data_IF_792973643571
#
_entry.id   IF_792973643571
#
_cell.length_a   1.000
_cell.length_b   1.000
_cell.length_c   1.000
_cell.angle_alpha   90.00
_cell.angle_beta   90.00
_cell.angle_gamma   90.00
#
_symmetry.space_group_name_H-M   'P 1'
#
loop_
_entity.id
_entity.type
_entity.pdbx_description
1 polymer ?
#
# COMPACT_ATOMS: atom_id res chain seq x y z
N UNK A 1 -17.86 4.67 7.71
CA UNK A 1 -17.48 3.64 8.04
C UNK A 1 -16.20 4.35 8.00
N UNK A 2 -15.17 3.71 8.53
CA UNK A 2 -13.62 4.72 8.41
C UNK A 2 -12.81 3.20 8.15
N UNK A 3 -11.69 3.45 6.90
CA UNK A 3 -11.14 2.73 6.50
C UNK A 3 -9.20 3.26 7.05
N UNK A 4 -8.65 2.63 6.98
CA UNK A 4 -7.28 3.37 7.09
C UNK A 4 -6.24 2.24 6.77
N UNK A 5 -4.95 3.11 6.21
CA UNK A 5 -4.06 2.06 5.54
C UNK A 5 -2.62 2.14 6.15
N UNK A 6 -2.03 1.19 6.45
CA UNK A 6 -0.43 1.20 7.05
C UNK A 6 0.20 1.09 6.28
N UNK A 7 0.92 1.34 5.97
CA UNK A 7 2.18 0.93 5.15
C UNK A 7 3.52 0.18 6.06
N UNK A 8 3.89 -1.15 5.69
CA UNK A 8 5.00 -1.58 6.34
C UNK A 8 6.27 -2.18 5.37
N UNK A 9 7.34 -2.20 6.55
CA UNK A 9 8.00 -3.23 5.36
C UNK A 9 8.43 -2.64 3.98
N UNK A 10 8.65 -1.35 3.75
CA UNK A 10 9.09 -0.92 2.50
C UNK A 10 10.35 -0.86 2.12
N UNK A 11 10.37 -1.43 0.76
CA UNK A 11 11.89 -1.68 0.20
C UNK A 11 12.18 -1.44 -0.96
N UNK A 12 13.06 -0.76 -1.13
CA UNK A 12 13.37 -0.05 -2.91
C UNK A 12 14.05 -1.60 -2.89
N UNK A 13 13.33 -1.89 -4.25
CA UNK A 13 13.85 -3.21 -5.27
C UNK A 13 14.74 -2.79 -6.12
N UNK A 14 14.89 -1.60 -6.96
CA UNK A 14 15.67 -0.99 -7.92
C UNK A 14 15.07 0.57 -7.38
N UNK A 15 16.69 1.16 -7.85
CA UNK A 15 16.82 2.89 -8.04
C UNK A 15 17.67 2.90 -9.22
N UNK A 16 17.06 3.84 -9.98
CA UNK A 16 17.83 4.52 -11.19
C UNK A 16 17.83 6.03 -10.55
N UNK A 17 18.57 7.13 -11.92
CA UNK A 17 18.20 8.40 -11.69
C UNK A 17 16.43 8.79 -11.87
N UNK A 18 16.21 7.84 -12.58
CA UNK A 18 14.81 8.57 -13.09
C UNK A 18 13.36 7.80 -12.38
N UNK A 19 14.12 6.68 -12.09
CA UNK A 19 13.10 5.16 -11.92
C UNK A 19 12.97 4.85 -10.27
N UNK A 20 12.11 4.09 -9.79
CA UNK A 20 12.25 3.88 -8.76
C UNK A 20 11.26 2.63 -8.45
N UNK A 21 11.63 1.42 -7.94
CA UNK A 21 10.61 0.28 -7.65
C UNK A 21 10.64 0.30 -5.74
N UNK A 22 9.23 0.34 -5.96
CA UNK A 22 9.17 0.15 -4.44
C UNK A 22 7.94 -1.44 -3.69
N UNK A 23 8.38 -1.71 -2.98
CA UNK A 23 7.66 -3.00 -2.29
C UNK A 23 7.20 -2.41 -1.06
N UNK A 24 6.00 -3.26 -0.75
CA UNK A 24 5.67 -2.83 0.78
C UNK A 24 4.42 -3.50 1.17
N UNK A 25 4.18 -3.59 1.97
CA UNK A 25 2.54 -4.26 2.29
C UNK A 25 1.84 -3.21 3.23
N UNK A 26 0.39 -3.47 2.61
CA UNK A 26 -0.06 -2.47 3.20
C UNK A 26 -1.13 -3.61 3.99
N UNK A 27 -1.49 -2.63 5.03
CA UNK A 27 -2.40 -3.36 5.93
C UNK A 27 -3.43 -2.44 6.11
N UNK A 28 -4.96 -3.23 6.07
CA UNK A 28 -5.73 -2.15 5.43
C UNK A 28 -6.84 -2.67 6.97
N UNK A 29 -7.41 -1.61 7.80
CA UNK A 29 -8.53 -1.39 8.74
C UNK A 29 -9.63 -0.75 8.43
N UNK A 30 -10.77 -1.67 9.01
CA UNK A 30 -11.96 -0.81 9.28
C UNK A 30 -12.49 -0.55 10.39
N UNK A 31 -13.44 0.52 10.74
CA UNK A 31 -14.16 0.60 11.64
C UNK A 31 -15.57 1.00 11.55
N UNK A 32 -16.91 0.45 11.83
CA UNK A 32 -18.08 0.48 11.66
C UNK A 32 -18.48 1.53 12.43
N UNK A 33 -19.45 2.28 12.66
CA UNK A 33 -19.96 3.37 13.70
C UNK A 33 -19.84 2.86 14.74
N UNK A 34 -19.58 3.02 16.28
CA UNK A 34 -19.99 2.54 17.29
C UNK A 34 -19.05 1.36 17.89
N UNK A 35 -18.27 0.49 16.33
CA UNK A 35 -17.74 -0.19 17.00
C UNK A 35 -16.02 -0.27 16.54
N UNK A 36 -15.04 -1.17 17.95
CA UNK A 36 -13.26 -1.03 17.59
C UNK A 36 -13.07 -1.25 15.94
N UNK A 37 -12.04 -1.04 15.80
CA UNK A 37 -11.22 -1.39 14.56
C UNK A 37 -11.12 -2.32 13.96
N UNK A 38 -11.22 -2.82 13.59
CA UNK A 38 -11.02 -4.35 12.54
C UNK A 38 -9.86 -4.36 11.74
N UNK A 39 -9.28 -5.67 11.50
CA UNK A 39 -8.12 -5.95 10.47
C UNK A 39 -9.08 -6.31 8.83
N UNK A 40 -8.90 -5.62 8.17
CA UNK A 40 -9.73 -6.18 7.33
C UNK A 40 -8.92 -6.42 6.12
N UNK A 41 -8.03 -6.13 5.51
CA UNK A 41 -7.19 -7.12 4.45
C UNK A 41 -5.76 -6.92 4.76
N UNK A 42 -4.70 -7.84 4.32
CA UNK A 42 -3.28 -7.38 3.90
C UNK A 42 -2.90 -7.29 2.62
N UNK A 43 -2.23 -6.50 2.31
CA UNK A 43 -2.08 -6.74 1.07
C UNK A 43 -0.78 -5.95 0.70
N UNK A 44 0.25 -6.89 -0.53
CA UNK A 44 1.58 -6.50 -1.24
C UNK A 44 0.85 -5.37 -2.01
N UNK A 45 1.91 -4.19 -2.19
CA UNK A 45 2.07 -3.48 -2.87
C UNK A 45 3.02 -2.93 -3.71
N UNK A 46 2.98 -3.06 -5.00
CA UNK A 46 4.38 -2.98 -5.91
C UNK A 46 4.34 -1.33 -6.98
N UNK A 47 5.01 -0.65 -6.38
CA UNK A 47 4.62 0.69 -6.99
C UNK A 47 6.00 1.26 -8.12
N UNK A 48 5.75 1.59 -8.90
CA UNK A 48 7.12 2.29 -10.21
C UNK A 48 7.13 3.67 -9.81
N UNK A 49 8.23 4.29 -9.50
CA UNK A 49 7.77 5.89 -9.62
C UNK A 49 9.12 6.09 -10.76
N UNK A 50 8.51 7.33 -11.10
CA UNK A 50 9.33 7.79 -12.13
C UNK A 50 9.36 9.01 -11.84
N UNK A 51 10.64 9.51 -12.30
CA UNK A 51 10.85 11.14 -12.27
C UNK A 51 10.85 11.79 -13.78
N UNK A 52 9.64 13.00 -13.70
CA UNK A 52 9.91 13.70 -14.87
C UNK A 52 9.97 15.51 -14.07
N UNK A 53 10.84 15.93 -14.99
CA UNK A 53 10.74 17.52 -14.79
C UNK A 53 11.18 17.46 -13.01
N UNK A 54 11.72 16.77 -12.58
CA UNK A 54 12.83 16.97 -11.39
C UNK A 54 11.76 16.12 -10.16
N UNK A 55 10.24 15.89 -10.16
CA UNK A 55 8.95 15.55 -9.80
C UNK A 55 8.89 13.75 -9.42
N UNK A 56 9.10 13.27 -9.03
CA UNK A 56 8.34 12.04 -8.65
C UNK A 56 7.07 11.85 -8.83
N UNK A 57 6.51 10.63 -9.31
CA UNK A 57 5.17 10.24 -9.92
C UNK A 57 5.42 9.28 -9.80
N UNK A 58 4.05 8.61 -9.21
CA UNK A 58 3.49 7.06 -9.65
C UNK A 58 3.57 7.14 -10.84
N UNK A 59 4.10 6.20 -11.70
CA UNK A 59 4.24 5.40 -13.01
C UNK A 59 2.83 4.12 -13.20
N UNK A 60 2.96 3.33 -11.97
CA UNK A 60 2.88 2.27 -12.12
C UNK A 60 2.17 1.34 -10.79
N UNK A 61 1.16 1.04 -10.48
CA UNK A 61 0.96 0.57 -9.06
C UNK A 61 0.19 -0.62 -8.88
N UNK A 62 0.60 -1.98 -8.54
CA UNK A 62 -0.02 -3.31 -8.49
C UNK A 62 -0.15 -3.46 -7.14
N UNK A 63 -1.06 -3.99 -6.71
CA UNK A 63 -1.81 -4.51 -5.17
C UNK A 63 -2.51 -5.71 -5.50
N UNK A 64 -1.54 -6.68 -4.71
CA UNK A 64 -2.47 -7.97 -4.77
C UNK A 64 -2.97 -7.77 -3.10
N UNK A 65 -3.63 -8.28 -3.17
CA UNK A 65 -4.70 -9.30 -1.50
C UNK A 65 -4.52 -10.49 -1.68
N UNK A 66 -3.61 -10.51 -0.18
CA UNK A 66 -2.92 -11.70 -0.26
C UNK A 66 -3.69 -12.43 1.20
N UNK A 67 -4.45 -11.54 1.75
CA UNK A 67 -5.34 -11.96 3.04
C UNK A 67 -6.60 -11.17 3.06
N UNK A 68 -8.01 -11.50 3.03
CA UNK A 68 -8.96 -10.79 3.52
C UNK A 68 -9.45 -11.34 4.91
N UNK A 69 -10.07 -10.72 6.29
CA UNK A 69 -10.20 -11.14 7.34
C UNK A 69 -11.87 -10.61 6.68
N UNK A 70 -12.88 -11.57 7.10
CA UNK A 70 -14.68 -10.87 7.22
C UNK A 70 -14.80 -10.98 8.80
N UNK A 71 -15.67 -9.87 8.84
CA UNK A 71 -16.17 -10.09 10.57
C UNK A 71 -17.50 -10.68 10.03
N UNK A 72 -17.58 -12.37 10.82
CA UNK A 72 -18.59 -12.91 10.77
C UNK A 72 -19.36 -12.66 11.75
#
# INVERSE_FOLDING_TARGET
>A
MQVRHVLTNILVTALTHDEARVDAYMTAYRQLKGQRPELFSINTVDTVFRRVDGVWLIAEQKMVREFEFSAS
#
